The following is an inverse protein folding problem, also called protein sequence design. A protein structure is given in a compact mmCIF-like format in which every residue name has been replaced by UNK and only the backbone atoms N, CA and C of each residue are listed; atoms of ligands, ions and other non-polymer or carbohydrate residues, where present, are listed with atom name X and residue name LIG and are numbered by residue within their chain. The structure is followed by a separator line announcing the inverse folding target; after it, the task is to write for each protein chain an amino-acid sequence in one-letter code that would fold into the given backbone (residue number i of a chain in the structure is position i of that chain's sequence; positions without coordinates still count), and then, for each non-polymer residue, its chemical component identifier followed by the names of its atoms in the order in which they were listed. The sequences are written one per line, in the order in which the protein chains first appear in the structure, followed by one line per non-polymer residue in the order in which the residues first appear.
data_IF_693354815486
#
_entry.id   IF_693354815486
#
_cell.length_a   1.000
_cell.length_b   1.000
_cell.length_c   1.000
_cell.angle_alpha   90.00
_cell.angle_beta   90.00
_cell.angle_gamma   90.00
#
_symmetry.space_group_name_H-M   'P 1'
#
loop_
_entity.id
_entity.type
_entity.pdbx_description
1 polymer ?
#
# COMPACT_ATOMS: atom_id res chain seq x y z
N UNK A 1 -9.14 -8.06 -2.68
CA UNK A 1 -9.05 -6.85 -3.58
C UNK A 1 -7.76 -6.01 -3.09
N UNK A 2 -6.74 -5.81 -3.29
CA UNK A 2 -5.48 -5.02 -2.82
C UNK A 2 -5.83 -3.48 -3.22
N UNK A 3 -5.09 -2.93 -1.89
CA UNK A 3 -5.01 -1.79 -1.53
C UNK A 3 -3.65 -1.63 -1.08
N UNK A 4 -2.78 -0.33 -2.00
CA UNK A 4 -1.74 0.18 -1.90
C UNK A 4 -2.21 1.82 -1.34
N UNK A 5 -1.01 2.30 0.19
CA UNK A 5 -1.34 2.83 0.51
C UNK A 5 -0.21 3.54 1.04
N UNK A 6 -0.25 5.24 0.79
CA UNK A 6 1.23 5.92 2.13
C UNK A 6 0.46 6.67 2.92
N UNK A 7 0.99 6.40 4.31
CA UNK A 7 0.99 6.97 5.36
C UNK A 7 1.04 8.91 5.30
N UNK A 8 1.10 9.14 4.56
CA UNK A 8 1.53 10.89 4.11
C UNK A 8 0.45 10.95 2.76
N UNK A 9 -0.52 9.93 2.19
CA UNK A 9 -1.61 10.52 1.16
C UNK A 9 -2.52 11.14 2.20
N UNK A 10 -2.44 12.78 1.16
CA UNK A 10 -3.44 13.71 1.80
C UNK A 10 -5.09 13.01 1.30
N UNK A 11 -4.90 12.48 -0.23
CA UNK A 11 -6.11 12.35 -0.64
C UNK A 11 -6.73 10.65 -0.18
N UNK A 12 -6.09 10.38 0.43
CA UNK A 12 -6.29 8.60 0.94
C UNK A 12 -6.11 8.75 2.76
N UNK A 13 -7.02 8.91 3.35
CA UNK A 13 -7.01 9.40 4.83
C UNK A 13 -6.99 7.74 5.14
N UNK A 14 -5.78 7.03 5.43
CA UNK A 14 -6.00 5.70 6.54
C UNK A 14 -6.98 5.45 7.71
N UNK A 15 -7.39 6.67 8.11
CA UNK A 15 -8.32 6.83 9.17
C UNK A 15 -9.88 6.20 8.72
N UNK A 16 -10.15 6.63 7.22
CA UNK A 16 -11.40 6.37 6.96
C UNK A 16 -11.26 5.08 6.10
N UNK A 17 -10.16 4.47 5.29
CA UNK A 17 -10.03 3.45 4.80
C UNK A 17 -9.61 2.33 5.39
N UNK A 18 -9.17 2.12 6.60
CA UNK A 18 -9.24 1.37 7.60
C UNK A 18 -10.10 0.13 8.01
N UNK A 19 -10.87 0.95 8.42
CA UNK A 19 -11.72 0.17 8.85
C UNK A 19 -13.03 -0.24 8.21
N UNK A 20 -13.21 0.29 6.70
CA UNK A 20 -13.51 -0.29 5.75
C UNK A 20 -13.02 -1.90 4.87
N UNK A 21 -11.58 -1.75 4.54
CA UNK A 21 -10.58 -3.13 4.74
C UNK A 21 -10.91 -4.14 5.80
N UNK A 22 -10.84 -3.58 6.97
CA UNK A 22 -11.58 -4.53 8.46
C UNK A 22 -12.70 -5.02 7.96
N UNK A 23 -13.95 -4.46 7.77
CA UNK A 23 -15.44 -4.79 7.57
C UNK A 23 -15.36 -5.55 6.53
N UNK A 24 -14.22 -5.47 5.83
CA UNK A 24 -14.24 -6.27 4.03
C UNK A 24 -13.29 -7.94 4.40
N UNK A 25 -12.96 -7.85 5.78
CA UNK A 25 -12.10 -8.92 6.04
C UNK A 25 -10.96 -9.39 5.22
N UNK A 26 -11.00 -10.80 5.03
CA UNK A 26 -10.54 -11.83 3.89
C UNK A 26 -10.45 -11.41 2.52
N UNK A 27 -11.68 -10.64 2.14
CA UNK A 27 -11.68 -9.93 0.44
C UNK A 27 -10.75 -8.97 0.53
N UNK A 28 -9.96 -8.35 1.71
CA UNK A 28 -9.24 -6.87 1.41
C UNK A 28 -7.62 -7.27 2.09
N UNK A 29 -7.12 -6.47 1.19
CA UNK A 29 -5.12 -6.80 1.65
C UNK A 29 -5.19 -5.12 1.31
N UNK A 30 -4.42 -4.87 2.47
CA UNK A 30 -4.13 -3.34 2.64
C UNK A 30 -2.40 -3.27 3.00
N UNK A 31 -1.74 -3.14 1.80
CA UNK A 31 -0.27 -2.76 2.22
C UNK A 31 0.11 -1.24 1.97
N UNK A 32 0.65 -1.18 3.11
CA UNK A 32 0.98 0.66 3.43
C UNK A 32 2.16 0.84 3.29
N UNK A 33 2.64 1.60 2.85
CA UNK A 33 4.12 2.13 2.28
C UNK A 33 4.41 3.53 3.66
N UNK A 34 5.06 3.59 4.43
CA UNK A 34 5.37 4.35 5.93
C UNK A 34 5.91 5.48 4.97
N UNK A 35 5.75 6.77 5.38
CA UNK A 35 6.04 7.81 4.62
C UNK A 35 5.86 8.15 3.30
N UNK A 36 5.29 7.52 2.53
CA UNK A 36 4.76 7.21 1.47
C UNK A 36 3.75 8.32 1.00
N UNK A 37 3.58 9.15 0.11
CA UNK A 37 2.66 9.72 -0.31
C UNK A 37 1.41 9.42 -1.58
N UNK A 38 0.51 9.98 -2.00
CA UNK A 38 -0.17 9.43 -3.08
C UNK A 38 0.23 8.95 -4.10
N UNK A 39 1.75 9.28 -4.83
CA UNK A 39 2.44 8.94 -5.19
C UNK A 39 3.35 7.69 -5.18
N UNK A 40 3.37 7.47 -3.80
CA UNK A 40 4.25 6.56 -3.24
C UNK A 40 5.75 7.21 -2.88
N UNK A 41 5.89 8.28 -2.94
CA UNK A 41 6.81 8.84 -3.01
C UNK A 41 7.28 9.49 -1.40
N UNK A 42 8.30 9.20 -1.04
CA UNK A 42 9.30 8.99 0.08
C UNK A 42 9.71 9.80 0.63
N UNK A 43 10.02 10.52 2.22
CA UNK A 43 10.67 11.50 2.49
C UNK A 43 12.35 10.92 2.30
N UNK A 44 13.51 11.52 2.31
CA UNK A 44 14.88 11.07 1.99
C UNK A 44 14.96 10.52 3.51
N UNK A 45 14.90 11.02 4.53
CA UNK A 45 14.91 10.95 5.72
C UNK A 45 14.30 8.77 6.06
N UNK A 46 13.94 8.21 5.25
CA UNK A 46 13.12 6.81 5.17
C UNK A 46 14.16 6.22 5.09
N UNK A 47 14.77 6.43 4.35
CA UNK A 47 16.32 5.44 3.81
C UNK A 47 15.89 4.82 2.04
N UNK A 48 14.95 4.85 2.18
CA UNK A 48 14.25 4.15 1.03
C UNK A 48 14.58 5.59 -0.34
N UNK A 49 15.03 4.55 -1.38
CA UNK A 49 14.54 5.04 -2.99
C UNK A 49 12.97 5.00 -3.68
N UNK A 50 12.81 5.97 -4.25
CA UNK A 50 11.50 5.85 -5.01
C UNK A 50 12.06 4.27 -6.16
N UNK A 51 12.94 3.71 -6.59
CA UNK A 51 13.00 2.69 -7.24
C UNK A 51 12.64 1.63 -6.45
N UNK A 52 13.42 1.54 -5.36
CA UNK A 52 12.87 0.53 -4.15
C UNK A 52 11.00 -0.10 -3.71
N UNK A 53 11.00 1.31 -3.60
CA UNK A 53 9.20 1.41 -3.21
C UNK A 53 8.70 0.86 -4.07
N UNK A 54 8.73 1.34 -5.73
CA UNK A 54 8.58 0.63 -6.82
C UNK A 54 8.24 -0.78 -6.84
N UNK A 55 9.38 -1.10 -6.56
CA UNK A 55 10.03 -2.67 -6.78
C UNK A 55 8.89 -3.62 -5.46
N UNK A 56 8.63 -2.93 -4.32
CA UNK A 56 7.99 -3.31 -3.12
C UNK A 56 6.56 -3.32 -3.73
N UNK A 57 6.08 -2.33 -4.41
CA UNK A 57 4.54 -2.25 -4.93
C UNK A 57 4.14 -3.18 -6.06
N UNK A 58 5.11 -3.56 -6.71
CA UNK A 58 4.97 -4.60 -7.47
C UNK A 58 5.32 -6.12 -7.21
N UNK A 59 6.14 -6.36 -6.32
CA UNK A 59 6.38 -7.40 -5.40
C UNK A 59 5.04 -7.73 -4.52
N UNK A 60 4.52 -6.44 -3.84
CA UNK A 60 3.50 -7.18 -3.06
C UNK A 60 2.18 -7.12 -4.15
N UNK A 61 1.87 -6.87 -5.15
CA UNK A 61 1.07 -6.81 -6.18
C UNK A 61 1.26 -8.13 -6.87
N UNK A 62 1.95 -8.60 -7.26
CA UNK A 62 2.50 -10.02 -7.78
C UNK A 62 2.42 -10.98 -6.96
N UNK A 63 2.40 -10.78 -5.97
CA UNK A 63 2.41 -12.05 -4.43
C UNK A 63 1.00 -12.04 -3.90
N UNK A 64 -0.12 -10.85 -4.12
CA UNK A 64 -1.43 -11.20 -4.37
C UNK A 64 -2.15 -11.67 -5.27
N UNK A 65 -1.53 -11.28 -6.44
CA UNK A 65 -2.68 -11.42 -7.70
C UNK A 65 -1.95 -13.33 -7.81
N UNK A 66 -1.12 -13.78 -7.43
CA UNK A 66 -0.87 -15.38 -7.33
C UNK A 66 -1.75 -15.76 -6.44
N UNK A 67 -2.40 -15.22 -5.43
CA UNK A 67 -3.03 -15.90 -4.08
C UNK A 67 -4.55 -16.17 -4.90
N UNK A 68 -4.79 -15.24 -6.36
CA UNK A 68 -6.05 -15.23 -6.81
C UNK A 68 -6.53 -16.53 -7.91
N UNK A 69 -5.24 -17.40 -8.38
CA UNK A 69 -5.30 -18.34 -9.16
C UNK A 69 -4.64 -19.58 -8.44
N UNK A 70 -5.37 -19.61 -7.04
CA UNK A 70 -5.31 -21.07 -6.36
C UNK A 70 -6.75 -21.02 -6.03
#
# INVERSE_FOLDING_TARGET
MLFLQGTRDTLADLTLLGPICERLGSRATLHVIPEGDHSFHVLKKAGKTDAAVIKELAETTRAWAGKLND
#
